data_IF_885755573766
#
_entry.id   IF_885755573766
#
_cell.length_a   1.000
_cell.length_b   1.000
_cell.length_c   1.000
_cell.angle_alpha   90.00
_cell.angle_beta   90.00
_cell.angle_gamma   90.00
#
_symmetry.space_group_name_H-M   'P 1'
#
loop_
_entity.id
_entity.type
_entity.pdbx_description
1 polymer ?
2 non-polymer ?
3 non-polymer ?
4 non-polymer ?
5 non-polymer ?
6 water ?
#
# COMPACT_ATOMS: atom_id res chain seq x y z
N UNK A 7 13.71 -6.84 10.12
CA UNK A 7 13.04 -5.52 9.93
C UNK A 7 12.25 -5.16 11.17
N UNK A 8 12.96 -4.69 12.20
CA UNK A 8 12.29 -4.16 13.39
C UNK A 8 11.45 -2.97 12.96
N UNK A 9 10.15 -3.21 12.72
CA UNK A 9 9.22 -2.10 12.52
C UNK A 9 9.27 -1.25 13.77
N UNK A 10 8.91 0.00 13.60
CA UNK A 10 9.06 0.95 14.68
C UNK A 10 8.03 0.80 15.82
N UNK A 11 8.38 1.32 16.98
CA UNK A 11 7.58 1.20 18.19
C UNK A 11 6.27 2.00 18.17
N UNK A 12 6.09 2.93 17.22
CA UNK A 12 4.81 3.59 17.08
C UNK A 12 3.96 3.02 15.99
N UNK A 13 4.39 1.91 15.42
CA UNK A 13 3.62 1.24 14.39
C UNK A 13 2.24 0.81 14.91
N UNK A 14 1.19 1.16 14.14
CA UNK A 14 -0.18 0.85 14.51
C UNK A 14 -0.85 2.04 15.23
N UNK A 15 -0.05 3.02 15.64
CA UNK A 15 -0.55 4.28 16.13
C UNK A 15 -0.87 5.21 14.97
N UNK A 16 -1.87 6.05 15.18
CA UNK A 16 -2.22 7.09 14.25
C UNK A 16 -2.24 8.42 14.97
N UNK A 17 -1.47 9.33 14.46
CA UNK A 17 -1.39 10.66 14.95
C UNK A 17 -2.20 11.56 14.04
N UNK A 18 -3.22 12.17 14.60
CA UNK A 18 -4.06 13.10 13.92
C UNK A 18 -3.60 14.50 14.32
N UNK A 19 -3.16 15.28 13.30
CA UNK A 19 -2.61 16.61 13.54
C UNK A 19 -3.57 17.62 12.92
N UNK A 20 -3.54 18.83 13.46
CA UNK A 20 -4.33 19.94 12.93
C UNK A 20 -3.46 21.13 12.50
N UNK A 21 -2.15 21.00 12.61
CA UNK A 21 -1.24 22.00 11.99
C UNK A 21 0.04 21.35 11.53
N UNK A 22 0.80 22.07 10.73
CA UNK A 22 2.05 21.63 10.16
C UNK A 22 3.00 21.30 11.30
N UNK A 23 3.71 20.21 11.21
CA UNK A 23 4.82 19.87 12.14
C UNK A 23 6.08 20.56 11.63
N UNK A 24 6.66 21.47 12.41
CA UNK A 24 7.88 22.15 12.05
C UNK A 24 9.09 21.43 12.68
N UNK A 25 10.06 21.01 11.88
CA UNK A 25 11.27 20.39 12.33
C UNK A 25 12.39 21.41 12.11
N UNK A 26 13.16 21.66 13.17
CA UNK A 26 14.10 22.74 13.14
C UNK A 26 15.45 22.32 12.70
N UNK A 27 16.26 23.29 12.30
CA UNK A 27 17.60 23.04 11.88
C UNK A 27 18.41 22.11 12.86
N UNK A 28 19.00 21.03 12.37
CA UNK A 28 19.70 20.04 13.19
C UNK A 28 18.86 19.04 13.96
N UNK A 29 17.53 19.18 13.89
CA UNK A 29 16.63 18.23 14.50
C UNK A 29 16.32 17.14 13.50
N UNK A 30 16.14 15.93 14.02
CA UNK A 30 15.52 14.79 13.27
C UNK A 30 14.18 14.40 13.92
N UNK A 31 13.10 14.54 13.16
CA UNK A 31 11.81 14.02 13.55
C UNK A 31 11.76 12.59 13.18
N UNK A 32 11.74 11.69 14.15
CA UNK A 32 11.59 10.26 13.90
C UNK A 32 10.28 9.70 14.34
N UNK A 33 9.40 9.41 13.38
CA UNK A 33 8.11 8.94 13.71
C UNK A 33 8.01 7.52 14.23
N UNK A 34 9.10 6.75 14.23
CA UNK A 34 9.07 5.38 14.61
C UNK A 34 7.92 4.58 14.05
N UNK A 35 7.55 4.85 12.77
CA UNK A 35 6.49 4.10 12.09
C UNK A 35 5.09 4.61 12.28
N UNK A 36 4.91 5.73 12.99
CA UNK A 36 3.62 6.33 13.18
C UNK A 36 3.00 6.68 11.84
N UNK A 37 1.70 6.55 11.78
CA UNK A 37 0.90 7.00 10.62
C UNK A 37 0.29 8.35 10.96
N UNK A 38 0.43 9.32 10.09
CA UNK A 38 -0.04 10.67 10.32
C UNK A 38 -1.25 10.95 9.43
N UNK A 39 -2.31 11.47 10.01
CA UNK A 39 -3.47 11.87 9.31
C UNK A 39 -3.70 13.32 9.62
N UNK A 40 -3.68 14.17 8.60
CA UNK A 40 -3.89 15.59 8.83
C UNK A 40 -5.33 16.00 8.69
N UNK A 41 -5.77 16.86 9.59
CA UNK A 41 -7.14 17.35 9.57
C UNK A 41 -7.14 18.84 9.48
N UNK A 42 -8.01 19.38 8.62
CA UNK A 42 -8.13 20.84 8.44
C UNK A 42 -7.04 21.55 7.63
N UNK A 43 -6.20 20.76 6.95
CA UNK A 43 -5.02 21.21 6.31
C UNK A 43 -5.09 21.00 4.81
N UNK A 44 -6.22 20.51 4.31
CA UNK A 44 -6.32 20.17 2.89
C UNK A 44 -6.99 18.84 2.66
N UNK A 45 -7.40 18.57 1.41
CA UNK A 45 -8.10 17.36 1.06
C UNK A 45 -7.22 16.46 0.18
N UNK A 46 -5.99 16.89 -0.10
CA UNK A 46 -5.08 16.13 -0.94
C UNK A 46 -5.45 16.24 -2.46
N UNK A 47 -6.35 17.18 -2.81
CA UNK A 47 -6.69 17.38 -4.22
C UNK A 47 -5.60 18.18 -4.90
N UNK A 48 -5.86 18.62 -6.15
CA UNK A 48 -4.95 19.53 -6.78
C UNK A 48 -5.08 21.05 -6.43
N UNK A 49 -5.94 21.40 -5.47
CA UNK A 49 -6.00 22.76 -5.00
C UNK A 49 -4.65 23.23 -4.47
N UNK A 50 -4.47 24.54 -4.67
CA UNK A 50 -3.19 25.22 -4.60
C UNK A 50 -2.73 25.50 -3.20
N UNK A 51 -3.73 25.68 -2.34
CA UNK A 51 -3.54 26.37 -1.07
C UNK A 51 -3.73 25.42 0.10
N UNK A 52 -3.10 24.26 0.05
CA UNK A 52 -3.17 23.34 1.18
C UNK A 52 -1.93 23.56 2.00
N UNK A 53 -1.95 23.10 3.26
CA UNK A 53 -0.77 23.18 4.11
C UNK A 53 0.12 21.98 3.98
N UNK A 54 1.43 22.16 4.25
CA UNK A 54 2.27 21.00 4.36
C UNK A 54 2.06 20.23 5.68
N UNK A 55 2.25 18.92 5.63
CA UNK A 55 2.19 18.09 6.78
C UNK A 55 3.42 18.38 7.66
N UNK A 56 4.56 18.46 7.04
CA UNK A 56 5.82 18.78 7.64
C UNK A 56 6.51 19.94 6.95
N UNK A 57 7.15 20.83 7.74
CA UNK A 57 8.08 21.86 7.25
C UNK A 57 9.41 21.51 7.78
N UNK A 58 10.35 21.19 6.92
CA UNK A 58 11.71 20.84 7.34
C UNK A 58 12.59 22.03 7.07
N UNK A 59 12.97 22.71 8.14
CA UNK A 59 13.83 23.87 7.96
C UNK A 59 15.19 23.41 7.41
N UNK A 60 16.05 24.37 7.00
CA UNK A 60 17.35 24.04 6.48
C UNK A 60 18.09 23.20 7.55
N UNK A 61 18.63 22.05 7.18
CA UNK A 61 19.40 21.20 8.08
C UNK A 61 18.53 20.30 8.94
N UNK A 62 17.22 20.30 8.68
CA UNK A 62 16.30 19.37 9.41
C UNK A 62 16.14 18.01 8.68
N UNK A 63 15.94 16.92 9.40
CA UNK A 63 15.69 15.59 8.83
C UNK A 63 14.36 15.03 9.30
N UNK A 64 13.82 14.07 8.53
CA UNK A 64 12.64 13.37 8.84
C UNK A 64 12.78 11.92 8.50
N UNK A 65 12.33 11.07 9.38
CA UNK A 65 12.38 9.64 9.15
C UNK A 65 11.22 8.87 9.72
N UNK A 66 10.89 7.76 9.06
CA UNK A 66 10.01 6.71 9.62
C UNK A 66 8.62 7.20 9.93
N UNK A 67 8.01 7.91 8.99
CA UNK A 67 6.60 8.15 9.04
C UNK A 67 5.83 7.57 7.83
N UNK A 68 4.59 7.35 8.09
CA UNK A 68 3.63 7.01 7.00
C UNK A 68 2.73 8.22 6.97
N UNK A 69 2.51 8.87 5.82
CA UNK A 69 1.62 9.94 5.63
C UNK A 69 0.36 9.35 4.98
N UNK A 70 -0.75 9.33 5.75
CA UNK A 70 -2.01 8.81 5.31
C UNK A 70 -2.71 9.88 4.49
N UNK A 71 -3.73 9.46 3.74
CA UNK A 71 -4.65 10.45 3.16
C UNK A 71 -5.29 11.23 4.27
N UNK A 72 -5.52 12.54 4.12
CA UNK A 72 -5.23 13.36 2.92
C UNK A 72 -3.79 13.84 2.94
N UNK A 73 -3.12 13.73 1.77
CA UNK A 73 -1.72 14.10 1.71
C UNK A 73 -1.43 15.59 1.74
N UNK A 74 -2.48 16.44 1.61
CA UNK A 74 -2.36 17.92 1.75
C UNK A 74 -1.23 18.38 0.83
N UNK A 75 -0.36 19.28 1.28
CA UNK A 75 0.79 19.67 0.48
C UNK A 75 2.09 19.03 0.98
N UNK A 76 1.97 17.85 1.54
CA UNK A 76 3.11 16.98 1.77
C UNK A 76 4.22 17.56 2.62
N UNK A 77 5.46 17.40 2.18
CA UNK A 77 6.61 17.79 2.98
C UNK A 77 7.33 18.96 2.35
N UNK A 78 7.50 20.08 3.03
CA UNK A 78 8.21 21.24 2.49
C UNK A 78 9.60 21.21 3.01
N UNK A 79 10.59 21.29 2.12
CA UNK A 79 11.99 21.11 2.49
C UNK A 79 12.76 22.39 2.14
N UNK A 80 13.44 23.00 3.11
CA UNK A 80 14.13 24.28 2.85
C UNK A 80 15.64 24.09 2.62
N UNK A 81 16.12 22.89 2.43
CA UNK A 81 17.45 22.58 1.99
C UNK A 81 18.27 21.86 2.99
N UNK A 82 19.20 21.05 2.55
CA UNK A 82 20.03 20.23 3.36
C UNK A 82 19.22 19.36 4.34
N UNK A 83 18.37 18.51 3.73
CA UNK A 83 17.39 17.70 4.44
C UNK A 83 17.57 16.29 4.00
N UNK A 84 17.49 15.35 4.90
CA UNK A 84 17.33 13.95 4.60
C UNK A 84 15.98 13.46 5.04
N UNK A 85 15.27 12.75 4.13
CA UNK A 85 13.91 12.30 4.32
C UNK A 85 13.99 10.78 4.10
N UNK A 86 14.00 9.94 5.16
CA UNK A 86 14.35 8.55 5.11
C UNK A 86 13.17 7.71 5.53
N UNK A 87 12.82 6.71 4.71
CA UNK A 87 11.73 5.75 5.02
C UNK A 87 10.40 6.33 5.21
N UNK A 88 10.05 7.35 4.38
CA UNK A 88 8.78 7.98 4.41
C UNK A 88 7.88 7.39 3.34
N UNK A 89 6.69 7.02 3.78
CA UNK A 89 5.75 6.38 2.92
C UNK A 89 4.58 7.28 2.75
N UNK A 90 4.26 7.66 1.52
CA UNK A 90 3.08 8.40 1.22
C UNK A 90 2.04 7.43 0.73
N UNK A 91 1.02 7.14 1.51
CA UNK A 91 -0.03 6.22 1.10
C UNK A 91 -0.93 6.82 0.01
N UNK A 92 -1.06 8.12 -0.08
CA UNK A 92 -1.95 8.74 -1.09
C UNK A 92 -1.47 10.17 -1.14
N UNK A 93 -0.59 10.41 -2.09
CA UNK A 93 -0.04 11.72 -2.27
C UNK A 93 -1.08 12.78 -2.46
N UNK A 94 -0.84 13.92 -1.85
CA UNK A 94 -1.73 15.03 -1.95
C UNK A 94 -1.47 15.85 -3.19
N UNK A 95 -1.39 17.16 -3.05
CA UNK A 95 -1.10 18.01 -4.23
C UNK A 95 0.23 17.65 -4.86
N UNK A 96 1.24 17.50 -3.99
CA UNK A 96 2.46 16.85 -4.31
C UNK A 96 2.96 16.22 -2.99
N UNK A 97 3.99 15.40 -3.08
CA UNK A 97 4.49 14.62 -1.90
C UNK A 97 5.53 15.41 -1.15
N UNK A 98 6.47 16.08 -1.85
CA UNK A 98 7.54 16.82 -1.25
C UNK A 98 7.96 17.95 -2.19
N UNK A 99 8.16 19.13 -1.62
CA UNK A 99 8.57 20.29 -2.37
C UNK A 99 9.86 20.85 -1.86
N UNK A 100 10.78 21.14 -2.76
CA UNK A 100 12.07 21.83 -2.36
C UNK A 100 11.83 23.32 -2.55
N UNK A 101 11.77 24.01 -1.42
CA UNK A 101 11.38 25.39 -1.30
C UNK A 101 12.55 26.39 -1.29
N UNK A 102 13.72 25.94 -0.94
CA UNK A 102 14.90 26.75 -0.89
C UNK A 102 16.13 25.90 -1.18
N UNK A 103 17.27 26.53 -1.49
CA UNK A 103 18.39 25.87 -2.04
C UNK A 103 19.12 24.99 -1.05
N UNK A 104 19.58 23.83 -1.48
CA UNK A 104 20.44 22.95 -0.72
C UNK A 104 20.32 21.55 -1.31
N UNK A 105 20.91 20.59 -0.63
CA UNK A 105 20.85 19.21 -1.00
C UNK A 105 19.64 18.59 -0.29
N UNK A 106 18.82 17.87 -1.03
CA UNK A 106 17.71 17.14 -0.40
C UNK A 106 17.70 15.70 -0.90
N UNK A 107 17.71 14.74 0.02
CA UNK A 107 17.82 13.34 -0.25
C UNK A 107 16.57 12.65 0.27
N UNK A 108 15.90 11.87 -0.57
CA UNK A 108 14.78 11.02 -0.20
C UNK A 108 15.31 9.62 -0.35
N UNK A 109 15.41 8.86 0.75
CA UNK A 109 16.07 7.61 0.80
C UNK A 109 15.12 6.57 1.41
N UNK A 110 14.82 5.52 0.67
CA UNK A 110 13.84 4.58 1.12
C UNK A 110 12.38 5.10 1.05
N UNK A 111 11.40 4.28 1.46
CA UNK A 111 10.04 4.71 1.36
C UNK A 111 9.40 4.52 -0.01
N UNK A 112 8.29 5.18 -0.18
CA UNK A 112 7.47 4.95 -1.37
C UNK A 112 6.38 5.93 -1.45
N UNK A 113 5.75 6.07 -2.63
CA UNK A 113 4.65 6.97 -2.80
C UNK A 113 3.65 6.34 -3.75
N UNK A 114 2.37 6.61 -3.52
CA UNK A 114 1.37 6.12 -4.39
C UNK A 114 0.29 7.11 -4.58
N UNK A 115 -0.36 7.00 -5.71
CA UNK A 115 -1.58 7.81 -6.04
C UNK A 115 -1.31 9.33 -6.04
N UNK A 116 -0.36 9.76 -6.87
CA UNK A 116 -0.09 11.17 -7.12
C UNK A 116 -0.80 11.52 -8.40
N UNK A 117 -1.77 12.37 -8.28
CA UNK A 117 -2.54 12.81 -9.49
C UNK A 117 -1.70 13.59 -10.42
N UNK A 118 -0.71 14.29 -9.91
CA UNK A 118 0.23 15.11 -10.72
C UNK A 118 1.66 14.74 -10.25
N UNK A 119 2.42 15.68 -9.68
CA UNK A 119 3.82 15.37 -9.33
C UNK A 119 3.96 14.79 -7.97
N UNK A 120 4.94 13.91 -7.87
CA UNK A 120 5.39 13.42 -6.53
C UNK A 120 6.31 14.53 -5.97
N UNK A 121 7.45 14.78 -6.59
CA UNK A 121 8.44 15.71 -6.06
C UNK A 121 8.45 17.01 -6.91
N UNK A 122 8.41 18.15 -6.24
CA UNK A 122 8.26 19.47 -6.87
C UNK A 122 9.44 20.31 -6.47
N UNK A 123 10.25 20.72 -7.45
CA UNK A 123 11.48 21.50 -7.17
C UNK A 123 11.32 22.96 -7.57
N UNK A 124 11.20 23.79 -6.55
CA UNK A 124 10.93 25.24 -6.74
C UNK A 124 12.11 26.15 -6.41
N UNK A 125 13.26 25.60 -6.14
CA UNK A 125 14.49 26.36 -5.92
C UNK A 125 15.66 25.52 -6.49
N UNK A 126 16.80 26.12 -6.84
CA UNK A 126 17.96 25.41 -7.30
C UNK A 126 18.41 24.48 -6.21
N UNK A 127 18.72 23.26 -6.55
CA UNK A 127 19.05 22.24 -5.54
C UNK A 127 19.65 21.08 -6.19
N UNK A 128 20.26 20.25 -5.37
CA UNK A 128 20.67 18.93 -5.73
C UNK A 128 19.69 17.95 -5.07
N UNK A 129 18.99 17.12 -5.82
CA UNK A 129 17.83 16.40 -5.33
C UNK A 129 18.06 14.92 -5.66
N UNK A 130 18.19 14.09 -4.64
CA UNK A 130 18.44 12.68 -4.84
C UNK A 130 17.32 11.80 -4.31
N UNK A 131 16.91 10.84 -5.13
CA UNK A 131 15.85 9.85 -4.78
C UNK A 131 16.58 8.54 -4.83
N UNK A 132 16.62 7.80 -3.72
CA UNK A 132 17.38 6.59 -3.61
C UNK A 132 16.52 5.45 -2.96
N UNK A 133 16.57 4.26 -3.56
CA UNK A 133 15.86 3.10 -3.06
C UNK A 133 14.37 3.32 -2.80
N UNK A 134 13.68 3.82 -3.85
CA UNK A 134 12.38 4.34 -3.76
C UNK A 134 11.46 3.72 -4.80
N UNK A 135 10.23 3.50 -4.39
CA UNK A 135 9.17 2.98 -5.28
C UNK A 135 7.99 3.90 -5.35
N UNK A 136 7.44 4.13 -6.56
CA UNK A 136 6.26 4.91 -6.68
C UNK A 136 5.34 4.29 -7.74
N UNK A 137 4.07 4.34 -7.42
CA UNK A 137 3.06 3.64 -8.26
C UNK A 137 1.89 4.57 -8.43
N UNK A 138 1.40 4.64 -9.65
CA UNK A 138 0.19 5.44 -10.04
C UNK A 138 0.40 6.93 -9.80
N UNK A 139 1.26 7.52 -10.62
CA UNK A 139 1.69 8.87 -10.49
C UNK A 139 1.61 9.62 -11.80
N UNK A 140 1.52 10.93 -11.75
CA UNK A 140 1.65 11.71 -12.94
C UNK A 140 3.08 11.90 -13.38
N UNK A 141 3.93 12.41 -12.46
CA UNK A 141 5.36 12.55 -12.72
C UNK A 141 6.07 12.29 -11.40
N UNK A 142 7.25 11.75 -11.48
CA UNK A 142 8.05 11.58 -10.26
C UNK A 142 8.63 12.92 -9.86
N UNK A 143 9.27 13.67 -10.77
CA UNK A 143 9.92 14.95 -10.39
C UNK A 143 9.52 16.01 -11.41
N UNK A 144 9.17 17.16 -10.92
CA UNK A 144 8.89 18.33 -11.75
C UNK A 144 9.64 19.54 -11.19
N UNK A 145 10.37 20.24 -12.04
CA UNK A 145 10.88 21.54 -11.69
C UNK A 145 9.83 22.55 -11.97
N UNK A 146 9.71 23.55 -11.08
CA UNK A 146 8.62 24.55 -11.26
C UNK A 146 8.53 25.06 -12.71
N UNK A 147 7.33 25.07 -13.27
CA UNK A 147 7.12 25.40 -14.66
C UNK A 147 7.76 26.73 -15.07
N UNK A 148 8.34 26.73 -16.28
CA UNK A 148 8.92 27.90 -16.83
C UNK A 148 9.99 28.54 -16.02
N UNK A 149 10.62 27.84 -15.10
CA UNK A 149 11.75 28.43 -14.43
C UNK A 149 13.05 27.83 -15.08
N UNK A 150 14.15 28.60 -14.97
CA UNK A 150 15.39 28.23 -15.65
C UNK A 150 16.61 28.23 -14.74
N UNK A 151 16.38 28.23 -13.45
CA UNK A 151 17.47 27.94 -12.53
C UNK A 151 17.87 26.48 -12.71
N UNK A 152 18.94 26.08 -12.04
CA UNK A 152 19.49 24.75 -12.22
C UNK A 152 19.13 23.86 -11.09
N UNK A 153 18.51 22.70 -11.47
CA UNK A 153 18.48 21.60 -10.50
C UNK A 153 19.28 20.45 -11.09
N UNK A 154 19.86 19.63 -10.22
CA UNK A 154 20.48 18.40 -10.59
C UNK A 154 19.77 17.28 -9.83
N UNK A 155 19.17 16.37 -10.56
CA UNK A 155 18.34 15.30 -9.99
C UNK A 155 19.04 13.99 -10.19
N UNK A 156 19.15 13.14 -9.15
CA UNK A 156 19.69 11.81 -9.21
C UNK A 156 18.58 10.83 -8.81
N UNK A 157 18.36 9.84 -9.68
CA UNK A 157 17.47 8.73 -9.39
C UNK A 157 18.25 7.48 -9.35
N UNK A 158 18.40 6.91 -8.16
CA UNK A 158 19.24 5.76 -7.89
C UNK A 158 18.44 4.62 -7.19
N UNK A 159 18.32 3.51 -7.92
CA UNK A 159 17.55 2.35 -7.43
C UNK A 159 16.14 2.77 -7.19
N UNK A 160 15.52 3.22 -8.28
CA UNK A 160 14.17 3.67 -8.25
C UNK A 160 13.28 2.86 -9.18
N UNK A 161 12.10 2.50 -8.69
CA UNK A 161 11.18 1.64 -9.44
C UNK A 161 9.86 2.37 -9.55
N UNK A 162 9.34 2.50 -10.77
CA UNK A 162 8.17 3.28 -11.03
C UNK A 162 7.17 2.42 -11.83
N UNK A 163 5.93 2.46 -11.39
CA UNK A 163 4.86 1.74 -12.14
C UNK A 163 3.67 2.62 -12.36
N UNK A 164 3.28 2.77 -13.65
CA UNK A 164 2.08 3.53 -14.06
C UNK A 164 2.29 5.04 -13.88
N UNK A 165 3.04 5.59 -14.85
CA UNK A 165 3.46 6.98 -14.83
C UNK A 165 2.72 7.64 -16.00
N UNK A 166 1.75 8.49 -15.66
CA UNK A 166 0.77 9.04 -16.66
C UNK A 166 1.29 10.23 -17.50
N UNK A 167 2.38 10.90 -17.06
CA UNK A 167 2.92 12.02 -17.84
C UNK A 167 4.36 11.74 -18.17
N UNK A 168 5.27 11.73 -17.17
CA UNK A 168 6.66 11.39 -17.45
C UNK A 168 7.40 11.13 -16.12
N UNK A 169 8.54 10.57 -16.21
CA UNK A 169 9.36 10.36 -14.98
C UNK A 169 9.74 11.72 -14.45
N UNK A 170 10.28 12.59 -15.29
CA UNK A 170 10.68 13.95 -14.82
C UNK A 170 10.49 14.99 -15.89
N UNK A 171 10.07 16.19 -15.46
CA UNK A 171 9.82 17.35 -16.31
C UNK A 171 10.55 18.58 -15.84
N UNK A 172 11.22 19.31 -16.73
CA UNK A 172 11.88 20.58 -16.44
C UNK A 172 11.82 21.43 -17.70
N UNK A 173 11.62 22.70 -17.45
CA UNK A 173 11.70 23.73 -18.52
C UNK A 173 12.99 24.46 -18.52
N UNK A 174 14.04 23.95 -17.82
CA UNK A 174 15.31 24.62 -17.67
C UNK A 174 16.43 23.91 -18.50
N UNK A 175 17.05 24.56 -19.49
CA UNK A 175 18.11 23.91 -20.21
C UNK A 175 19.34 23.60 -19.41
N UNK A 176 19.57 24.21 -18.28
CA UNK A 176 20.77 23.94 -17.52
C UNK A 176 20.56 22.79 -16.50
N UNK A 177 19.30 22.41 -16.28
CA UNK A 177 19.05 21.39 -15.29
C UNK A 177 19.51 20.03 -15.86
N UNK A 178 19.78 19.11 -14.95
CA UNK A 178 20.27 17.79 -15.33
C UNK A 178 19.59 16.71 -14.52
N UNK A 179 19.42 15.55 -15.18
CA UNK A 179 18.90 14.35 -14.49
C UNK A 179 19.85 13.22 -14.76
N UNK A 180 20.33 12.56 -13.67
CA UNK A 180 21.20 11.46 -13.72
C UNK A 180 20.52 10.24 -13.07
N UNK A 181 20.60 9.09 -13.74
CA UNK A 181 19.96 7.90 -13.17
C UNK A 181 20.82 6.67 -13.26
N UNK A 182 20.55 5.76 -12.31
CA UNK A 182 21.36 4.56 -12.06
C UNK A 182 20.36 3.55 -11.44
N UNK A 183 20.18 2.42 -12.14
CA UNK A 183 19.22 1.40 -11.73
C UNK A 183 17.84 1.95 -11.60
N UNK A 184 17.32 2.45 -12.76
CA UNK A 184 16.00 2.96 -12.84
C UNK A 184 15.12 1.99 -13.59
N UNK A 185 14.02 1.55 -12.99
CA UNK A 185 13.09 0.61 -13.59
C UNK A 185 11.77 1.26 -13.74
N UNK A 186 11.29 1.33 -14.95
CA UNK A 186 10.03 2.04 -15.24
C UNK A 186 9.04 1.17 -16.05
N UNK A 187 7.84 0.96 -15.52
CA UNK A 187 6.78 0.23 -16.25
C UNK A 187 5.60 1.09 -16.47
N UNK A 188 5.10 1.00 -17.69
CA UNK A 188 3.85 1.68 -18.09
C UNK A 188 3.96 3.22 -17.93
N UNK A 189 4.79 3.79 -18.78
CA UNK A 189 5.07 5.22 -18.75
C UNK A 189 4.98 5.79 -20.10
N UNK A 190 4.16 6.83 -20.25
CA UNK A 190 4.10 7.63 -21.47
C UNK A 190 5.47 7.95 -22.17
N UNK A 191 6.32 8.73 -21.50
CA UNK A 191 7.47 9.37 -22.08
C UNK A 191 8.40 9.48 -20.85
N UNK A 192 9.67 9.12 -20.93
CA UNK A 192 10.47 9.19 -19.72
C UNK A 192 10.77 10.61 -19.30
N UNK A 193 11.35 11.44 -20.16
CA UNK A 193 11.88 12.73 -19.72
C UNK A 193 11.41 13.90 -20.59
N UNK A 194 10.73 14.83 -19.98
CA UNK A 194 10.24 16.07 -20.65
C UNK A 194 11.15 17.24 -20.28
N UNK A 195 12.28 17.34 -20.98
CA UNK A 195 13.31 18.41 -20.74
C UNK A 195 13.52 19.10 -22.08
N UNK A 196 14.07 20.31 -22.08
CA UNK A 196 14.34 20.98 -23.39
C UNK A 196 15.17 20.12 -24.36
N UNK A 197 16.19 19.42 -23.87
CA UNK A 197 16.96 18.53 -24.70
C UNK A 197 17.20 17.20 -23.96
N UNK A 198 17.11 16.10 -24.70
CA UNK A 198 17.39 14.82 -24.11
C UNK A 198 18.83 14.65 -23.67
N UNK A 199 19.74 15.48 -24.17
CA UNK A 199 21.11 15.43 -23.72
C UNK A 199 21.32 15.93 -22.30
N UNK A 200 20.27 16.45 -21.66
CA UNK A 200 20.34 16.82 -20.24
C UNK A 200 20.18 15.63 -19.31
N UNK A 201 19.86 14.48 -19.86
CA UNK A 201 19.59 13.25 -19.12
C UNK A 201 20.73 12.30 -19.35
N UNK A 202 21.27 11.74 -18.23
CA UNK A 202 22.46 10.94 -18.26
C UNK A 202 22.28 9.69 -17.39
N UNK A 203 22.95 8.64 -17.72
CA UNK A 203 23.09 7.53 -16.79
C UNK A 203 24.43 7.67 -16.05
N UNK A 204 24.55 6.93 -14.94
CA UNK A 204 25.84 6.76 -14.31
C UNK A 204 25.93 5.43 -13.71
N UNK B 10 -28.57 -21.34 3.53
CA UNK B 10 -29.21 -21.79 4.78
C UNK B 10 -30.53 -21.06 4.96
N UNK B 11 -30.96 -21.02 6.21
CA UNK B 11 -32.27 -20.48 6.55
C UNK B 11 -32.40 -18.99 6.19
N UNK B 12 -31.28 -18.24 6.18
CA UNK B 12 -31.31 -16.79 5.86
C UNK B 12 -31.06 -16.37 4.40
N UNK B 13 -30.93 -17.37 3.51
CA UNK B 13 -30.79 -17.07 2.12
C UNK B 13 -31.93 -16.23 1.55
N UNK B 14 -31.59 -15.20 0.78
CA UNK B 14 -32.54 -14.19 0.28
C UNK B 14 -32.78 -13.02 1.27
N UNK B 15 -32.25 -13.12 2.49
CA UNK B 15 -32.11 -12.00 3.43
C UNK B 15 -30.87 -11.15 3.21
N UNK B 16 -31.02 -9.84 3.42
CA UNK B 16 -29.90 -8.93 3.38
C UNK B 16 -29.87 -8.16 4.71
N UNK B 17 -28.72 -8.09 5.37
CA UNK B 17 -28.52 -7.28 6.51
C UNK B 17 -27.71 -6.09 6.08
N UNK B 18 -28.29 -4.89 6.21
CA UNK B 18 -27.63 -3.65 5.89
C UNK B 18 -27.05 -3.09 7.18
N UNK B 19 -25.76 -2.76 7.20
CA UNK B 19 -25.10 -2.33 8.41
C UNK B 19 -24.47 -0.96 8.20
N UNK B 20 -24.21 -0.26 9.32
CA UNK B 20 -23.56 1.03 9.25
C UNK B 20 -22.36 1.09 10.17
N UNK B 21 -22.02 0.00 10.80
CA UNK B 21 -20.76 -0.10 11.47
C UNK B 21 -20.30 -1.53 11.48
N UNK B 22 -19.02 -1.73 11.76
CA UNK B 22 -18.44 -3.05 11.80
C UNK B 22 -19.23 -3.98 12.75
N UNK B 23 -19.44 -5.23 12.32
CA UNK B 23 -19.98 -6.26 13.13
C UNK B 23 -18.82 -6.82 13.92
N UNK B 24 -18.89 -6.72 15.24
CA UNK B 24 -17.90 -7.29 16.08
C UNK B 24 -18.39 -8.67 16.50
N UNK B 25 -17.53 -9.64 16.30
CA UNK B 25 -17.76 -10.98 16.73
C UNK B 25 -16.87 -11.25 17.94
N UNK B 26 -17.48 -11.39 19.11
CA UNK B 26 -16.70 -11.48 20.33
C UNK B 26 -15.98 -12.79 20.54
N UNK B 27 -14.95 -12.76 21.36
CA UNK B 27 -14.08 -13.90 21.60
C UNK B 27 -14.89 -15.19 21.85
N UNK B 28 -14.53 -16.27 21.16
CA UNK B 28 -15.20 -17.55 21.37
C UNK B 28 -16.53 -17.77 20.64
N UNK B 29 -17.17 -16.70 20.19
CA UNK B 29 -18.47 -16.73 19.52
C UNK B 29 -18.37 -17.11 18.03
N UNK B 30 -19.30 -17.92 17.54
CA UNK B 30 -19.45 -18.11 16.11
C UNK B 30 -20.61 -17.30 15.59
N UNK B 31 -20.34 -16.38 14.68
CA UNK B 31 -21.35 -15.73 13.92
C UNK B 31 -21.78 -16.62 12.71
N UNK B 32 -22.97 -17.19 12.75
CA UNK B 32 -23.47 -17.94 11.60
C UNK B 32 -24.54 -17.14 10.89
N UNK B 33 -24.25 -16.69 9.67
CA UNK B 33 -25.21 -15.92 8.94
C UNK B 33 -26.32 -16.73 8.27
N UNK B 34 -26.18 -18.08 8.20
CA UNK B 34 -27.09 -18.93 7.40
C UNK B 34 -27.45 -18.42 6.00
N UNK B 35 -26.46 -17.87 5.28
CA UNK B 35 -26.66 -17.48 3.92
C UNK B 35 -27.12 -16.06 3.75
N UNK B 36 -27.16 -15.32 4.86
CA UNK B 36 -27.45 -13.88 4.82
C UNK B 36 -26.39 -13.13 4.02
N UNK B 37 -26.81 -12.14 3.26
CA UNK B 37 -25.87 -11.28 2.55
C UNK B 37 -25.73 -10.01 3.36
N UNK B 38 -24.49 -9.54 3.55
CA UNK B 38 -24.22 -8.26 4.20
C UNK B 38 -23.92 -7.12 3.24
N UNK B 39 -24.59 -5.98 3.40
CA UNK B 39 -24.30 -4.76 2.68
C UNK B 39 -23.94 -3.64 3.69
N UNK B 40 -22.75 -3.09 3.53
CA UNK B 40 -22.20 -2.06 4.42
C UNK B 40 -22.41 -0.70 3.76
N UNK B 41 -22.90 0.21 4.60
CA UNK B 41 -23.16 1.61 4.25
C UNK B 41 -22.34 2.54 5.16
N UNK B 42 -21.72 3.57 4.56
CA UNK B 42 -20.92 4.51 5.31
C UNK B 42 -19.64 3.94 5.89
N UNK B 43 -19.15 2.82 5.34
CA UNK B 43 -17.97 2.18 5.90
C UNK B 43 -16.78 2.08 4.89
N UNK B 44 -17.00 2.62 3.74
CA UNK B 44 -16.02 2.55 2.67
C UNK B 44 -16.66 2.21 1.33
N UNK B 45 -15.87 2.30 0.28
CA UNK B 45 -16.36 2.18 -1.06
C UNK B 45 -15.75 0.94 -1.72
N UNK B 46 -14.97 0.17 -0.93
CA UNK B 46 -14.22 -0.97 -1.53
C UNK B 46 -13.08 -0.62 -2.50
N UNK B 47 -12.66 0.67 -2.56
CA UNK B 47 -11.53 1.10 -3.33
C UNK B 47 -10.25 0.68 -2.63
N UNK B 48 -9.14 1.15 -3.21
CA UNK B 48 -7.83 0.84 -2.58
C UNK B 48 -7.44 1.78 -1.42
N UNK B 49 -8.35 2.68 -1.03
CA UNK B 49 -8.07 3.56 0.15
C UNK B 49 -7.80 2.71 1.39
N UNK B 50 -6.82 3.10 2.20
CA UNK B 50 -6.42 2.32 3.35
C UNK B 50 -7.19 2.66 4.59
N UNK B 51 -8.15 3.55 4.46
CA UNK B 51 -8.87 4.07 5.62
C UNK B 51 -10.35 3.63 5.78
N UNK B 52 -10.66 2.42 5.29
CA UNK B 52 -12.03 1.93 5.34
C UNK B 52 -12.21 1.08 6.54
N UNK B 53 -13.46 0.82 6.94
CA UNK B 53 -13.71 -0.01 8.08
C UNK B 53 -13.88 -1.44 7.61
N UNK B 54 -13.53 -2.38 8.50
CA UNK B 54 -13.88 -3.75 8.22
C UNK B 54 -15.37 -4.04 8.33
N UNK B 55 -15.89 -4.94 7.49
CA UNK B 55 -17.27 -5.42 7.64
C UNK B 55 -17.42 -6.20 8.93
N UNK B 56 -16.50 -7.07 9.23
CA UNK B 56 -16.46 -7.82 10.43
C UNK B 56 -15.13 -7.73 11.14
N UNK B 57 -15.19 -7.69 12.45
CA UNK B 57 -14.03 -7.89 13.34
C UNK B 57 -14.23 -9.20 14.07
N UNK B 58 -13.27 -10.11 13.92
CA UNK B 58 -13.28 -11.40 14.66
C UNK B 58 -12.25 -11.31 15.79
N UNK B 59 -12.74 -11.14 17.02
CA UNK B 59 -11.84 -11.13 18.14
C UNK B 59 -11.13 -12.46 18.24
N UNK B 60 -10.12 -12.58 19.08
CA UNK B 60 -9.43 -13.81 19.25
C UNK B 60 -10.40 -15.00 19.58
N UNK B 61 -10.26 -16.12 18.90
CA UNK B 61 -11.20 -17.20 19.13
C UNK B 61 -12.55 -17.16 18.42
N UNK B 62 -12.96 -16.05 17.82
CA UNK B 62 -14.26 -15.96 17.18
C UNK B 62 -14.26 -16.65 15.79
N UNK B 63 -15.42 -17.09 15.35
CA UNK B 63 -15.59 -17.67 14.03
C UNK B 63 -16.69 -16.98 13.29
N UNK B 64 -16.67 -17.15 11.99
CA UNK B 64 -17.65 -16.56 11.07
C UNK B 64 -18.00 -17.60 10.02
N UNK B 65 -19.28 -17.83 9.82
CA UNK B 65 -19.71 -18.76 8.73
C UNK B 65 -20.94 -18.36 7.97
N UNK B 66 -21.03 -18.83 6.75
CA UNK B 66 -22.22 -18.69 5.92
C UNK B 66 -22.72 -17.28 5.76
N UNK B 67 -21.81 -16.35 5.46
CA UNK B 67 -22.20 -15.02 4.96
C UNK B 67 -21.77 -14.75 3.52
N UNK B 68 -22.51 -13.92 2.79
CA UNK B 68 -22.12 -13.36 1.54
C UNK B 68 -21.82 -11.90 1.81
N UNK B 69 -20.62 -11.44 1.49
CA UNK B 69 -20.27 -10.04 1.66
C UNK B 69 -20.52 -9.37 0.34
N UNK B 70 -21.53 -8.47 0.30
CA UNK B 70 -21.81 -7.79 -0.92
C UNK B 70 -20.86 -6.61 -1.11
N UNK B 71 -20.84 -6.03 -2.28
CA UNK B 71 -20.18 -4.74 -2.52
C UNK B 71 -20.95 -3.69 -1.75
N UNK B 72 -20.27 -2.67 -1.21
CA UNK B 72 -18.82 -2.51 -1.17
C UNK B 72 -18.11 -3.33 -0.14
N UNK B 73 -16.95 -3.88 -0.50
CA UNK B 73 -16.29 -4.80 0.44
C UNK B 73 -15.53 -4.17 1.55
N UNK B 74 -15.37 -2.83 1.44
CA UNK B 74 -14.75 -2.01 2.50
C UNK B 74 -13.38 -2.63 2.86
N UNK B 75 -13.07 -2.78 4.13
CA UNK B 75 -11.89 -3.51 4.57
C UNK B 75 -12.08 -4.94 5.02
N UNK B 76 -13.13 -5.58 4.48
CA UNK B 76 -13.30 -6.98 4.63
C UNK B 76 -13.39 -7.48 6.05
N UNK B 77 -12.70 -8.56 6.36
CA UNK B 77 -12.79 -9.23 7.64
C UNK B 77 -11.47 -9.19 8.41
N UNK B 78 -11.46 -8.49 9.56
CA UNK B 78 -10.26 -8.44 10.36
C UNK B 78 -10.24 -9.51 11.42
N UNK B 79 -9.19 -10.30 11.44
CA UNK B 79 -9.10 -11.46 12.28
C UNK B 79 -7.97 -11.27 13.25
N UNK B 80 -8.30 -11.38 14.53
CA UNK B 80 -7.33 -11.15 15.60
C UNK B 80 -6.73 -12.43 16.09
N UNK B 81 -7.07 -13.53 15.42
CA UNK B 81 -6.37 -14.77 15.63
C UNK B 81 -7.21 -15.92 16.18
N UNK B 82 -6.83 -17.15 15.86
CA UNK B 82 -7.58 -18.37 16.22
C UNK B 82 -9.01 -18.26 15.80
N UNK B 83 -9.19 -18.01 14.50
CA UNK B 83 -10.48 -17.82 13.89
C UNK B 83 -10.66 -18.83 12.77
N UNK B 84 -11.90 -19.31 12.61
CA UNK B 84 -12.31 -20.02 11.42
C UNK B 84 -13.34 -19.19 10.64
N UNK B 85 -13.10 -19.01 9.36
CA UNK B 85 -14.01 -18.30 8.45
C UNK B 85 -14.46 -19.31 7.39
N UNK B 86 -15.74 -19.71 7.45
CA UNK B 86 -16.25 -20.84 6.70
C UNK B 86 -17.32 -20.45 5.67
N UNK B 87 -17.22 -20.95 4.47
CA UNK B 87 -18.24 -20.65 3.47
C UNK B 87 -18.62 -19.18 3.38
N UNK B 88 -17.61 -18.30 3.47
CA UNK B 88 -17.80 -16.85 3.18
C UNK B 88 -17.54 -16.55 1.76
N UNK B 89 -18.44 -15.82 1.10
CA UNK B 89 -18.35 -15.48 -0.21
C UNK B 89 -18.18 -13.97 -0.31
N UNK B 90 -17.06 -13.52 -0.85
CA UNK B 90 -16.87 -12.12 -1.20
C UNK B 90 -17.27 -11.89 -2.62
N UNK B 91 -18.41 -11.23 -2.85
CA UNK B 91 -18.87 -10.96 -4.20
C UNK B 91 -18.01 -9.93 -4.97
N UNK B 92 -17.35 -9.04 -4.20
CA UNK B 92 -16.53 -8.01 -4.77
C UNK B 92 -15.64 -7.55 -3.68
N UNK B 93 -14.40 -8.09 -3.69
CA UNK B 93 -13.45 -7.79 -2.64
C UNK B 93 -13.23 -6.23 -2.59
N UNK B 94 -13.13 -5.76 -1.37
CA UNK B 94 -12.81 -4.37 -1.11
C UNK B 94 -11.31 -4.10 -1.17
N UNK B 95 -10.80 -3.32 -0.22
CA UNK B 95 -9.38 -3.00 -0.29
C UNK B 95 -8.58 -4.31 -0.19
N UNK B 96 -8.99 -5.16 0.75
CA UNK B 96 -8.61 -6.53 0.82
C UNK B 96 -9.81 -7.29 1.36
N UNK B 97 -9.77 -8.62 1.30
CA UNK B 97 -10.88 -9.45 1.74
C UNK B 97 -10.80 -9.79 3.22
N UNK B 98 -9.63 -10.19 3.70
CA UNK B 98 -9.46 -10.63 5.07
C UNK B 98 -8.03 -10.31 5.47
N UNK B 99 -7.86 -9.76 6.71
CA UNK B 99 -6.57 -9.38 7.25
C UNK B 99 -6.37 -10.05 8.53
N UNK B 100 -5.19 -10.60 8.71
CA UNK B 100 -4.74 -11.12 10.01
C UNK B 100 -4.00 -9.99 10.74
N UNK B 101 -4.64 -9.58 11.81
CA UNK B 101 -4.23 -8.39 12.58
C UNK B 101 -3.48 -8.71 13.84
N UNK B 102 -3.54 -9.94 14.30
CA UNK B 102 -2.77 -10.26 15.47
C UNK B 102 -2.48 -11.77 15.45
N UNK B 103 -1.65 -12.23 16.37
CA UNK B 103 -1.12 -13.57 16.30
C UNK B 103 -2.14 -14.71 16.50
N UNK B 104 -1.89 -15.83 15.81
CA UNK B 104 -2.75 -17.00 15.96
C UNK B 104 -2.95 -17.76 14.67
N UNK B 105 -3.84 -18.71 14.69
CA UNK B 105 -4.15 -19.52 13.54
C UNK B 105 -5.44 -19.00 12.93
N UNK B 106 -5.42 -18.81 11.63
CA UNK B 106 -6.62 -18.34 10.96
C UNK B 106 -6.85 -19.29 9.77
N UNK B 107 -8.06 -19.85 9.69
CA UNK B 107 -8.43 -20.77 8.61
C UNK B 107 -9.61 -20.29 7.82
N UNK B 108 -9.45 -20.14 6.53
CA UNK B 108 -10.56 -19.79 5.61
C UNK B 108 -10.85 -21.10 4.89
N UNK B 109 -12.10 -21.56 5.06
CA UNK B 109 -12.49 -22.88 4.58
C UNK B 109 -13.74 -22.71 3.74
N UNK B 110 -13.75 -23.13 2.50
CA UNK B 110 -14.89 -22.96 1.68
C UNK B 110 -15.06 -21.52 1.28
N UNK B 111 -16.06 -21.30 0.43
CA UNK B 111 -16.32 -19.96 -0.07
C UNK B 111 -15.47 -19.56 -1.24
N UNK B 112 -15.45 -18.26 -1.53
CA UNK B 112 -14.84 -17.75 -2.73
C UNK B 112 -14.70 -16.26 -2.68
N UNK B 113 -13.88 -15.75 -3.54
CA UNK B 113 -13.69 -14.28 -3.61
C UNK B 113 -13.51 -13.90 -5.07
N UNK B 114 -13.99 -12.70 -5.43
CA UNK B 114 -13.98 -12.24 -6.78
C UNK B 114 -13.58 -10.74 -6.80
N UNK B 115 -12.88 -10.32 -7.84
CA UNK B 115 -12.65 -8.91 -8.08
C UNK B 115 -11.87 -8.20 -6.99
N UNK B 116 -10.70 -8.73 -6.69
CA UNK B 116 -9.78 -8.09 -5.77
C UNK B 116 -8.77 -7.29 -6.60
N UNK B 117 -8.82 -5.97 -6.50
CA UNK B 117 -7.88 -5.13 -7.22
C UNK B 117 -6.43 -5.36 -6.77
N UNK B 118 -6.26 -5.73 -5.52
CA UNK B 118 -4.93 -5.97 -5.00
C UNK B 118 -4.91 -7.29 -4.25
N UNK B 119 -4.69 -7.31 -2.97
CA UNK B 119 -4.59 -8.55 -2.22
C UNK B 119 -5.96 -9.05 -1.81
N UNK B 120 -6.07 -10.39 -1.75
CA UNK B 120 -7.25 -11.03 -1.14
C UNK B 120 -6.95 -11.08 0.36
N UNK B 121 -5.93 -11.83 0.76
CA UNK B 121 -5.60 -12.06 2.15
C UNK B 121 -4.32 -11.29 2.51
N UNK B 122 -4.36 -10.50 3.57
CA UNK B 122 -3.29 -9.59 4.00
C UNK B 122 -2.87 -10.02 5.40
N UNK B 123 -1.59 -10.37 5.57
CA UNK B 123 -1.05 -10.96 6.82
C UNK B 123 -0.15 -9.96 7.50
N UNK B 124 -0.66 -9.40 8.59
CA UNK B 124 0.06 -8.27 9.28
C UNK B 124 0.59 -8.70 10.64
N UNK B 125 0.52 -9.95 10.98
CA UNK B 125 1.15 -10.48 12.20
C UNK B 125 1.58 -11.90 11.98
N UNK B 126 2.47 -12.38 12.80
CA UNK B 126 2.87 -13.75 12.74
C UNK B 126 1.70 -14.66 12.92
N UNK B 127 1.56 -15.64 12.03
CA UNK B 127 0.41 -16.47 12.10
C UNK B 127 0.60 -17.74 11.32
N UNK B 128 -0.32 -18.71 11.51
CA UNK B 128 -0.47 -19.79 10.57
C UNK B 128 -1.77 -19.47 9.85
N UNK B 129 -1.70 -19.46 8.54
CA UNK B 129 -2.84 -19.00 7.72
C UNK B 129 -3.12 -20.12 6.69
N UNK B 130 -4.26 -20.76 6.82
CA UNK B 130 -4.66 -21.86 5.94
C UNK B 130 -5.91 -21.49 5.16
N UNK B 131 -5.81 -21.69 3.86
CA UNK B 131 -6.92 -21.46 2.90
C UNK B 131 -7.21 -22.82 2.30
N UNK B 132 -8.45 -23.27 2.51
CA UNK B 132 -8.86 -24.65 2.16
C UNK B 132 -10.14 -24.60 1.33
N UNK B 133 -10.19 -25.36 0.27
CA UNK B 133 -11.41 -25.49 -0.53
C UNK B 133 -11.97 -24.17 -0.97
N UNK B 134 -11.21 -23.42 -1.72
CA UNK B 134 -11.52 -22.02 -2.00
C UNK B 134 -11.25 -21.68 -3.42
N UNK B 135 -12.06 -20.78 -4.02
CA UNK B 135 -11.85 -20.36 -5.37
C UNK B 135 -11.81 -18.82 -5.41
N UNK B 136 -10.84 -18.27 -6.17
CA UNK B 136 -10.82 -16.80 -6.42
C UNK B 136 -10.61 -16.51 -7.82
N UNK B 137 -11.27 -15.46 -8.32
CA UNK B 137 -11.17 -15.09 -9.68
C UNK B 137 -10.95 -13.58 -9.79
N UNK B 138 -10.03 -13.16 -10.67
CA UNK B 138 -9.73 -11.70 -10.93
C UNK B 138 -9.23 -11.02 -9.72
N UNK B 139 -8.01 -11.41 -9.35
CA UNK B 139 -7.36 -10.92 -8.21
C UNK B 139 -5.95 -10.42 -8.51
N UNK B 140 -5.41 -9.58 -7.61
CA UNK B 140 -4.01 -9.13 -7.72
C UNK B 140 -3.10 -10.19 -7.13
N UNK B 141 -3.32 -10.44 -5.86
CA UNK B 141 -2.56 -11.45 -5.11
C UNK B 141 -3.56 -12.27 -4.30
N UNK B 142 -3.29 -13.55 -4.09
CA UNK B 142 -4.08 -14.27 -3.10
C UNK B 142 -3.68 -13.94 -1.66
N UNK B 143 -2.35 -13.95 -1.34
CA UNK B 143 -1.88 -13.72 -0.02
C UNK B 143 -0.65 -12.83 -0.05
N UNK B 144 -0.66 -11.81 0.79
CA UNK B 144 0.48 -10.92 0.94
C UNK B 144 0.82 -10.80 2.38
N UNK B 145 2.06 -11.13 2.74
CA UNK B 145 2.62 -10.68 4.03
C UNK B 145 2.91 -9.17 3.96
N UNK B 146 2.59 -8.43 5.06
CA UNK B 146 2.88 -7.00 5.10
C UNK B 146 4.27 -6.70 4.58
N UNK B 147 4.34 -5.74 3.66
CA UNK B 147 5.60 -5.43 3.01
C UNK B 147 6.77 -5.08 3.94
N UNK B 148 7.89 -5.61 3.55
CA UNK B 148 9.15 -5.45 4.24
C UNK B 148 9.24 -6.09 5.59
N UNK B 149 8.17 -6.67 6.15
CA UNK B 149 8.29 -7.32 7.44
C UNK B 149 9.02 -8.67 7.36
N UNK B 150 9.72 -9.03 8.45
CA UNK B 150 10.51 -10.23 8.46
C UNK B 150 10.12 -11.23 9.58
N UNK B 151 8.95 -11.04 10.21
CA UNK B 151 8.37 -12.00 11.10
C UNK B 151 7.90 -13.21 10.24
N UNK B 152 7.66 -14.32 10.90
CA UNK B 152 7.27 -15.53 10.22
C UNK B 152 5.81 -15.75 10.16
N UNK B 153 5.33 -16.00 8.92
CA UNK B 153 4.02 -16.64 8.73
C UNK B 153 4.21 -17.98 8.07
N UNK B 154 3.25 -18.91 8.30
CA UNK B 154 3.19 -20.17 7.62
C UNK B 154 1.83 -20.22 6.93
N UNK B 155 1.89 -20.34 5.63
CA UNK B 155 0.68 -20.30 4.84
C UNK B 155 0.46 -21.73 4.27
N UNK B 156 -0.77 -22.24 4.36
CA UNK B 156 -1.15 -23.46 3.68
C UNK B 156 -2.26 -23.11 2.66
N UNK B 157 -2.06 -23.56 1.44
CA UNK B 157 -3.06 -23.46 0.31
C UNK B 157 -3.45 -24.87 -0.09
N UNK B 158 -4.64 -25.28 0.30
CA UNK B 158 -5.12 -26.68 0.09
C UNK B 158 -6.42 -26.65 -0.65
N UNK B 159 -6.43 -27.27 -1.79
CA UNK B 159 -7.64 -27.37 -2.67
C UNK B 159 -8.09 -25.91 -2.98
N UNK B 160 -7.16 -25.16 -3.51
CA UNK B 160 -7.39 -23.79 -3.98
C UNK B 160 -7.29 -23.63 -5.45
N UNK B 161 -8.27 -22.99 -6.10
CA UNK B 161 -8.27 -22.78 -7.51
C UNK B 161 -8.39 -21.30 -7.79
N UNK B 162 -7.48 -20.79 -8.61
CA UNK B 162 -7.35 -19.32 -8.84
C UNK B 162 -7.45 -19.06 -10.32
N UNK B 163 -8.22 -18.05 -10.74
CA UNK B 163 -8.30 -17.68 -12.13
C UNK B 163 -8.05 -16.18 -12.33
N UNK B 164 -7.08 -15.86 -13.16
CA UNK B 164 -6.67 -14.49 -13.47
C UNK B 164 -6.04 -13.78 -12.30
N UNK B 165 -4.75 -14.01 -12.13
CA UNK B 165 -3.99 -13.53 -10.99
C UNK B 165 -3.00 -12.55 -11.58
N UNK B 166 -3.17 -11.27 -11.27
CA UNK B 166 -2.36 -10.23 -11.96
C UNK B 166 -0.92 -10.13 -11.47
N UNK B 167 -0.74 -10.09 -10.16
CA UNK B 167 0.61 -9.98 -9.55
C UNK B 167 1.26 -11.34 -9.30
N UNK B 168 0.71 -12.07 -8.35
CA UNK B 168 1.28 -13.37 -7.96
C UNK B 168 0.28 -14.09 -7.03
N UNK B 169 0.49 -15.38 -6.84
CA UNK B 169 -0.27 -16.05 -5.85
C UNK B 169 0.02 -15.54 -4.44
N UNK B 170 1.27 -15.50 -4.05
CA UNK B 170 1.60 -15.13 -2.71
C UNK B 170 2.98 -14.43 -2.68
N UNK B 171 3.02 -13.39 -1.89
CA UNK B 171 4.21 -12.56 -1.75
C UNK B 171 4.59 -12.42 -0.27
N UNK B 172 5.89 -12.49 0.02
CA UNK B 172 6.40 -12.18 1.34
C UNK B 172 7.81 -11.66 1.13
N UNK B 173 8.22 -10.75 2.00
CA UNK B 173 9.60 -10.26 2.06
C UNK B 173 10.33 -10.88 3.24
N UNK B 174 9.71 -11.78 3.95
CA UNK B 174 10.40 -12.43 5.07
C UNK B 174 11.17 -13.58 4.57
N UNK B 175 12.39 -13.77 5.01
CA UNK B 175 13.11 -14.96 4.64
C UNK B 175 12.83 -16.22 5.49
N UNK B 176 12.00 -16.07 6.50
CA UNK B 176 11.60 -17.17 7.39
C UNK B 176 10.18 -17.61 7.21
N UNK B 177 9.39 -16.85 6.46
CA UNK B 177 8.08 -17.37 6.20
C UNK B 177 8.05 -18.55 5.28
N UNK B 178 6.94 -19.31 5.32
CA UNK B 178 6.80 -20.56 4.54
C UNK B 178 5.45 -20.60 3.83
N UNK B 179 5.44 -21.22 2.71
CA UNK B 179 4.17 -21.53 2.00
C UNK B 179 4.19 -22.98 1.60
N UNK B 180 3.10 -23.68 1.97
CA UNK B 180 2.89 -25.07 1.72
C UNK B 180 1.62 -25.20 0.89
N UNK B 181 1.69 -25.94 -0.16
CA UNK B 181 0.52 -26.13 -1.02
C UNK B 181 0.28 -27.53 -1.40
N UNK B 182 -1.04 -27.79 -1.60
CA UNK B 182 -1.53 -29.11 -1.93
C UNK B 182 -2.82 -28.91 -2.74
N UNK B 183 -2.77 -29.31 -4.00
CA UNK B 183 -3.84 -29.09 -4.95
C UNK B 183 -4.15 -27.60 -5.01
N UNK B 184 -3.21 -26.90 -5.58
CA UNK B 184 -3.28 -25.48 -5.91
C UNK B 184 -3.24 -25.39 -7.43
N UNK B 185 -4.35 -24.90 -8.02
CA UNK B 185 -4.54 -24.87 -9.44
C UNK B 185 -4.71 -23.42 -9.91
N UNK B 186 -3.85 -23.00 -10.80
CA UNK B 186 -3.79 -21.58 -11.17
C UNK B 186 -3.99 -21.43 -12.65
N UNK B 187 -4.85 -20.52 -13.05
CA UNK B 187 -5.06 -20.23 -14.41
C UNK B 187 -4.77 -18.74 -14.66
N UNK B 188 -3.99 -18.44 -15.69
CA UNK B 188 -3.65 -17.05 -16.12
C UNK B 188 -2.95 -16.28 -15.02
N UNK B 189 -1.76 -16.74 -14.71
CA UNK B 189 -0.84 -16.18 -13.72
C UNK B 189 0.61 -16.32 -14.25
N UNK B 190 1.26 -15.21 -14.44
CA UNK B 190 2.57 -15.25 -15.01
C UNK B 190 3.53 -15.56 -13.85
N UNK B 191 3.06 -15.36 -12.61
CA UNK B 191 4.01 -15.28 -11.48
C UNK B 191 3.50 -16.03 -10.24
N UNK B 192 4.11 -17.12 -9.77
CA UNK B 192 3.42 -17.78 -8.67
C UNK B 192 3.78 -17.20 -7.34
N UNK B 193 5.03 -17.27 -6.98
CA UNK B 193 5.41 -16.95 -5.66
C UNK B 193 6.51 -15.92 -5.69
N UNK B 194 6.36 -14.89 -4.89
CA UNK B 194 7.40 -13.84 -4.72
C UNK B 194 7.85 -13.81 -3.27
N UNK B 195 8.73 -14.75 -3.01
CA UNK B 195 9.37 -14.90 -1.70
C UNK B 195 10.88 -14.75 -1.90
N UNK B 196 11.62 -14.57 -0.78
CA UNK B 196 13.05 -14.36 -0.99
C UNK B 196 13.77 -15.57 -1.53
N UNK B 197 13.28 -16.78 -1.21
CA UNK B 197 13.86 -17.99 -1.74
C UNK B 197 12.77 -19.02 -2.02
N UNK B 198 13.00 -19.76 -3.09
CA UNK B 198 12.07 -20.78 -3.48
C UNK B 198 12.14 -21.94 -2.51
N UNK B 199 13.19 -22.00 -1.69
CA UNK B 199 13.23 -22.99 -0.65
C UNK B 199 12.17 -22.83 0.43
N UNK B 200 11.50 -21.68 0.47
CA UNK B 200 10.49 -21.37 1.42
C UNK B 200 9.10 -21.88 0.96
N UNK B 201 9.05 -22.41 -0.26
CA UNK B 201 7.83 -22.95 -0.85
C UNK B 201 7.90 -24.46 -0.91
N UNK B 202 6.84 -25.11 -0.42
CA UNK B 202 6.82 -26.56 -0.15
C UNK B 202 5.55 -27.16 -0.68
N UNK B 203 5.68 -28.35 -1.28
CA UNK B 203 4.51 -29.13 -1.67
C UNK B 203 4.25 -30.15 -0.60
N UNK B 204 2.96 -30.48 -0.42
CA UNK B 204 2.64 -31.59 0.51
C UNK B 204 1.41 -32.37 0.02
#
# INVERSE_FOLDING_TARGET
>A
MAHHHHHHVGTNTGGVLVITDTIIVKSGQTYDGKGIKIIAQGMGDGSQSENQKPIFKLEKGANLKNVIIGAPGCDGIHCYGDNVVENVVWEDVGEDALTVKSEGVVEVIGGSAKEAADAVFQLNAPCTFKVKNFTATNIGKLVAQNGNTTFKVVIYLEDVTLNNVKSCVAKSDSPVSELWYHNLNVNNCKTLFEFPSQSQIHQY
>B
MAHHHHHHVGTNTGGVLVITDTIIVKSGQTYDGKGIKIIAQGMGDGSQSENQKPIFKLEKGANLKNVIIGAPGCDGIHCYGDNVVENVVWEDVGEDALTVKSEGVVEVIGGSAKEAADAVFQLNAPCTFKVKNFTATNIGKLVAQNGNTTFKVVIYLEDVTLNNVKSCVAKSDSPVSELWYHNLNVNNCKTLFEFPSQSQIHQY
#
